data_IF_834321396866
#
_entry.id   IF_834321396866
#
_cell.length_a   1.000
_cell.length_b   1.000
_cell.length_c   1.000
_cell.angle_alpha   90.00
_cell.angle_beta   90.00
_cell.angle_gamma   90.00
#
_symmetry.space_group_name_H-M   'P 1'
#
loop_
_entity.id
_entity.type
_entity.pdbx_description
1 polymer ?
#
# COMPACT_ATOMS: atom_id res chain seq x y z
N UNK A 1 -1.41 1.42 12.42
CA UNK A 1 -1.44 2.84 13.41
C UNK A 1 -1.43 2.12 14.56
N UNK A 2 -1.56 1.41 14.71
CA UNK A 2 -1.92 0.15 16.09
C UNK A 2 -0.39 0.89 16.94
N UNK A 3 0.85 0.49 15.97
CA UNK A 3 2.10 0.80 16.46
C UNK A 3 2.87 2.17 16.66
N UNK A 4 1.84 2.83 15.74
CA UNK A 4 2.58 4.36 15.62
C UNK A 4 1.64 4.98 17.46
N UNK A 5 1.06 4.29 17.90
CA UNK A 5 0.39 4.63 19.30
C UNK A 5 1.46 4.53 20.33
N UNK A 6 2.00 3.05 20.28
CA UNK A 6 2.96 2.18 21.33
C UNK A 6 4.37 3.10 20.63
N UNK A 7 5.32 3.05 19.29
CA UNK A 7 6.08 3.94 19.10
C UNK A 7 6.34 5.03 19.60
N UNK A 8 5.75 5.85 19.55
CA UNK A 8 5.64 7.41 20.70
C UNK A 8 6.24 7.05 21.84
N UNK A 9 6.11 6.09 22.80
CA UNK A 9 6.40 6.02 24.35
C UNK A 9 7.70 5.51 24.24
N UNK A 10 7.70 4.60 23.25
CA UNK A 10 9.53 3.92 23.33
C UNK A 10 10.39 5.07 22.51
N UNK A 11 10.13 5.86 21.55
CA UNK A 11 10.98 6.93 20.80
C UNK A 11 11.00 7.79 22.37
N UNK A 12 10.38 8.35 22.76
CA UNK A 12 10.51 9.24 23.95
C UNK A 12 11.44 9.12 24.30
N UNK A 13 11.59 7.73 25.10
CA UNK A 13 12.26 6.75 26.13
C UNK A 13 13.54 6.57 25.56
N UNK A 14 13.88 6.16 24.18
CA UNK A 14 15.04 6.76 23.24
C UNK A 14 15.71 8.20 23.34
N UNK A 15 15.15 9.52 23.32
CA UNK A 15 15.29 10.36 22.97
C UNK A 15 15.11 11.19 22.01
N UNK A 16 14.67 10.11 21.17
CA UNK A 16 14.06 11.03 19.37
C UNK A 16 12.90 11.76 20.14
N UNK A 17 12.73 13.26 19.25
CA UNK A 17 12.22 14.12 19.09
C UNK A 17 11.46 13.60 18.22
N UNK A 18 10.15 13.22 18.32
CA UNK A 18 9.04 12.17 17.84
C UNK A 18 7.87 13.28 17.42
N UNK A 19 8.30 14.53 17.82
CA UNK A 19 7.34 15.36 16.93
C UNK A 19 8.16 15.88 16.01
N UNK A 20 9.29 16.42 15.68
CA UNK A 20 9.95 16.71 14.43
C UNK A 20 10.16 15.27 13.42
N UNK A 21 10.19 14.27 14.05
CA UNK A 21 9.53 13.36 13.03
C UNK A 21 8.47 12.99 12.63
N UNK A 22 7.59 13.48 13.51
CA UNK A 22 6.58 13.58 12.79
C UNK A 22 5.43 14.09 11.97
N UNK A 23 6.11 15.64 12.16
CA UNK A 23 5.85 16.47 11.61
C UNK A 23 6.85 16.53 9.64
N UNK A 24 8.29 16.23 9.87
CA UNK A 24 8.86 15.84 8.62
C UNK A 24 8.18 14.70 7.82
N UNK A 25 7.79 13.58 8.49
CA UNK A 25 6.49 12.56 7.59
C UNK A 25 5.85 12.93 6.94
N UNK A 26 4.85 14.10 7.91
CA UNK A 26 3.48 14.30 7.26
C UNK A 26 3.30 15.21 6.35
N UNK A 27 5.07 15.95 5.90
CA UNK A 27 5.01 17.33 5.39
C UNK A 27 5.21 17.09 4.10
N UNK A 28 6.33 15.46 4.35
CA UNK A 28 6.75 14.84 3.25
C UNK A 28 5.55 13.84 2.67
N UNK A 29 4.99 13.18 3.29
CA UNK A 29 3.45 12.55 2.67
C UNK A 29 3.08 13.63 1.89
N UNK A 30 2.43 14.53 2.37
CA UNK A 30 2.00 15.82 1.90
C UNK A 30 1.87 16.24 0.72
N UNK A 31 3.68 16.12 0.70
CA UNK A 31 4.41 16.99 -0.99
C UNK A 31 4.12 15.90 -1.87
N UNK A 32 4.42 14.40 -1.26
CA UNK A 32 4.50 13.61 -2.34
C UNK A 32 3.17 13.16 -2.78
N UNK A 33 2.12 13.39 -2.12
CA UNK A 33 0.73 13.08 -2.40
C UNK A 33 0.29 14.10 -3.19
N UNK A 34 0.61 15.42 -3.07
CA UNK A 34 0.46 16.49 -3.84
C UNK A 34 0.72 16.53 -5.30
N UNK A 35 2.32 16.48 -5.30
CA UNK A 35 2.72 16.24 -6.57
C UNK A 35 2.45 14.77 -7.17
N UNK A 36 2.26 13.34 -6.88
CA UNK A 36 1.37 13.02 -7.28
C UNK A 36 -0.07 12.60 -7.97
N UNK A 37 -0.57 13.61 -7.27
CA UNK A 37 -2.09 13.84 -8.15
C UNK A 37 -2.01 15.17 -8.96
N UNK A 38 -1.01 16.02 -8.90
CA UNK A 38 -0.76 16.72 -10.11
C UNK A 38 -0.35 16.19 -11.12
N UNK A 39 0.49 14.96 -10.90
CA UNK A 39 0.96 14.38 -11.74
C UNK A 39 0.28 13.62 -12.91
N UNK A 40 -0.36 12.30 -11.62
CA UNK A 40 -1.17 10.81 -12.13
C UNK A 40 -2.57 10.87 -12.00
N UNK A 41 -3.25 11.91 -11.61
CA UNK A 41 -4.21 12.38 -10.88
C UNK A 41 -4.64 11.86 -9.62
N UNK A 42 -5.70 12.04 -9.20
CA UNK A 42 -6.20 11.64 -7.77
C UNK A 42 -6.60 10.54 -7.82
N UNK A 43 -6.96 9.33 -8.88
CA UNK A 43 -7.77 8.41 -8.35
C UNK A 43 -6.43 7.26 -8.39
N UNK A 44 -5.25 7.58 -9.08
CA UNK A 44 -4.39 6.35 -9.48
C UNK A 44 -3.82 7.03 -8.21
N UNK A 45 -3.40 8.38 -7.66
CA UNK A 45 -2.29 8.37 -6.66
C UNK A 45 -2.93 7.89 -4.95
N UNK A 46 -4.62 7.83 -5.04
CA UNK A 46 -5.12 7.21 -4.26
C UNK A 46 -5.33 5.34 -3.96
N UNK A 47 -5.23 5.06 -5.41
CA UNK A 47 -5.30 3.56 -5.86
C UNK A 47 -3.93 2.92 -5.31
N UNK A 48 -3.05 3.93 -5.77
CA UNK A 48 -1.40 3.43 -5.59
C UNK A 48 -1.21 3.39 -3.65
N UNK A 49 -1.62 4.64 -3.10
CA UNK A 49 -1.55 4.45 -1.69
C UNK A 49 -2.34 3.29 -1.03
N UNK A 50 -3.76 2.94 -1.15
CA UNK A 50 -4.80 2.05 -0.92
C UNK A 50 -4.44 0.62 -1.10
N UNK A 51 -4.55 0.66 -2.28
CA UNK A 51 -4.42 -0.87 -2.72
C UNK A 51 -3.31 -1.83 -2.49
N UNK A 52 -1.99 -1.19 -2.25
CA UNK A 52 -1.07 -2.08 -1.78
C UNK A 52 -1.11 -2.04 -0.23
N UNK A 53 -1.46 -1.23 0.45
CA UNK A 53 -1.79 -1.43 1.35
C UNK A 53 -2.28 -2.42 2.28
N UNK A 54 -3.63 -2.24 1.32
CA UNK A 54 -4.93 -3.33 1.81
C UNK A 54 -4.10 -4.71 1.19
N UNK A 55 -3.81 -5.22 0.28
CA UNK A 55 -2.63 -6.17 -0.42
C UNK A 55 -1.86 -7.02 0.87
N UNK A 56 -1.21 -5.69 0.98
CA UNK A 56 -0.16 -6.45 2.35
C UNK A 56 -0.66 -6.40 3.79
N UNK A 57 -1.94 -5.65 3.92
CA UNK A 57 -2.68 -6.54 5.34
C UNK A 57 -3.45 -7.66 4.92
N UNK A 58 -3.60 -8.40 3.94
CA UNK A 58 -3.87 -9.38 3.86
C UNK A 58 -2.87 -10.58 3.71
N UNK A 59 -1.95 -10.45 2.83
CA UNK A 59 -1.17 -11.28 2.97
C UNK A 59 -0.29 -11.57 4.36
N UNK A 60 0.05 -10.15 4.76
CA UNK A 60 0.79 -10.48 6.17
C UNK A 60 0.04 -10.49 7.49
N UNK A 61 0.62 -11.19 8.72
CA UNK A 61 -0.64 -11.01 9.60
C UNK A 61 0.35 -10.10 10.84
N UNK A 62 1.42 -9.72 10.61
CA UNK A 62 2.49 -8.57 11.67
C UNK A 62 2.97 -7.45 10.60
N UNK A 63 2.73 -6.53 11.39
CA UNK A 63 2.68 -5.45 10.90
C UNK A 63 4.35 -4.68 10.53
N UNK A 64 5.27 -5.42 11.19
CA UNK A 64 6.44 -5.58 10.56
C UNK A 64 7.16 -6.01 8.95
N UNK A 65 6.74 -7.00 8.88
CA UNK A 65 6.45 -7.55 7.18
C UNK A 65 5.65 -7.14 6.36
N UNK A 66 4.60 -6.37 7.15
CA UNK A 66 3.43 -5.55 5.65
C UNK A 66 4.27 -4.67 5.69
N UNK A 67 4.86 -3.69 6.19
CA UNK A 67 5.57 -2.51 6.13
C UNK A 67 6.44 -2.87 4.74
N UNK A 68 7.64 -3.99 4.72
CA UNK A 68 8.51 -4.38 3.75
C UNK A 68 7.40 -4.73 2.34
N UNK A 69 6.33 -5.64 2.42
CA UNK A 69 5.42 -6.35 1.49
C UNK A 69 4.97 -5.33 0.69
N UNK A 70 4.82 -4.00 1.14
CA UNK A 70 3.31 -2.95 0.49
C UNK A 70 4.49 -2.13 -0.74
N UNK A 71 5.36 -2.00 -0.37
CA UNK A 71 6.30 -1.47 -1.75
C UNK A 71 6.90 -1.93 -2.41
N UNK A 72 7.27 -3.47 -2.07
CA UNK A 72 7.27 -4.50 -2.67
C UNK A 72 6.00 -4.94 -4.00
N UNK A 73 5.34 -5.21 -3.01
CA UNK A 73 3.70 -5.20 -4.27
C UNK A 73 3.50 -4.17 -5.00
N UNK A 74 3.31 -2.93 -4.71
CA UNK A 74 3.50 -1.34 -5.31
C UNK A 74 4.37 -1.68 -6.64
N UNK A 75 5.30 -1.14 -6.24
CA UNK A 75 6.47 -1.32 -7.67
C UNK A 75 6.55 -2.83 -8.62
N UNK A 76 6.46 -4.35 -8.33
CA UNK A 76 6.27 -4.74 -9.07
C UNK A 76 4.55 -4.86 -9.70
N UNK A 77 3.76 -3.93 -8.82
CA UNK A 77 2.20 -3.60 -9.58
C UNK A 77 2.34 -3.04 -10.85
N UNK A 78 2.83 -2.09 -10.47
CA UNK A 78 3.42 -0.58 -11.16
C UNK A 78 4.36 -0.99 -12.50
N UNK A 79 5.52 -2.03 -12.48
CA UNK A 79 6.30 -2.68 -13.35
C UNK A 79 5.31 -3.23 -14.45
N UNK A 80 4.92 -3.93 -13.62
CA UNK A 80 3.61 -4.93 -14.11
C UNK A 80 2.79 -4.46 -15.51
N UNK A 81 1.75 -2.87 -14.59
CA UNK A 81 0.87 -2.15 -15.11
C UNK A 81 1.53 -1.45 -16.32
N UNK A 82 2.50 -1.31 -16.20
CA UNK A 82 3.69 0.08 -17.43
C UNK A 82 3.38 -1.21 -18.93
N UNK A 83 3.95 -2.35 -18.17
CA UNK A 83 4.33 -3.13 -19.09
C UNK A 83 3.28 -3.52 -20.11
N UNK A 84 2.05 -3.96 -19.70
CA UNK A 84 0.69 -4.20 -20.25
C UNK A 84 0.26 -3.00 -20.91
N UNK A 85 0.37 -1.42 -20.03
CA UNK A 85 -0.26 -0.42 -20.48
C UNK A 85 0.35 -0.05 -21.55
N UNK A 86 1.49 0.05 -21.93
CA UNK A 86 2.58 0.03 -23.28
C UNK A 86 1.94 -1.20 -24.24
N UNK A 87 2.00 -2.00 -24.20
CA UNK A 87 1.51 -3.11 -24.64
C UNK A 87 0.07 -3.15 -25.53
N UNK A 88 -1.10 -2.81 -24.70
CA UNK A 88 -2.36 -2.42 -25.27
C UNK A 88 -2.64 -1.22 -25.47
N UNK A 89 -1.46 0.21 -25.84
CA UNK A 89 -1.86 1.38 -25.60
C UNK A 89 -3.10 1.83 -24.88
N UNK A 90 -2.94 1.61 -23.62
CA UNK A 90 -4.31 1.98 -22.69
C UNK A 90 -3.28 3.12 -21.71
N UNK A 91 -4.13 4.00 -21.37
CA UNK A 91 -3.45 4.91 -20.11
C UNK A 91 -2.67 3.97 -19.14
N UNK A 92 -1.24 4.22 -18.69
CA UNK A 92 -1.01 3.04 -17.95
C UNK A 92 -1.60 3.27 -16.76
N UNK A 93 -2.22 4.83 -15.79
CA UNK A 93 -2.70 4.91 -14.64
C UNK A 93 -3.76 4.12 -14.45
N UNK A 94 -4.55 3.59 -15.42
CA UNK A 94 -6.08 3.42 -15.00
C UNK A 94 -5.33 1.53 -15.47
N UNK A 95 -4.47 1.30 -15.98
CA UNK A 95 -4.23 0.13 -15.95
C UNK A 95 -3.37 -0.26 -14.72
N UNK A 96 -2.53 0.55 -14.62
CA UNK A 96 -1.52 0.06 -12.89
C UNK A 96 -3.02 -0.43 -11.99
N UNK A 97 -3.98 0.63 -11.63
CA UNK A 97 -5.16 0.65 -10.88
C UNK A 97 -5.86 -0.56 -10.86
N UNK A 98 -6.09 -0.81 -12.42
CA UNK A 98 -7.04 -2.23 -12.52
C UNK A 98 -6.40 -3.60 -12.33
N UNK A 99 -5.50 -3.42 -12.31
CA UNK A 99 -4.24 -4.95 -12.42
C UNK A 99 -3.94 -4.88 -10.74
N UNK A 100 -3.77 -3.90 -10.13
CA UNK A 100 -3.89 -3.91 -8.59
C UNK A 100 -4.64 -4.43 -8.35
N UNK A 101 -6.54 -3.63 -7.86
CA UNK A 101 -7.62 -4.32 -7.64
C UNK A 101 -7.74 -5.46 -8.28
N UNK A 102 -7.72 -5.90 -9.57
CA UNK A 102 -7.95 -7.46 -9.68
C UNK A 102 -6.63 -8.37 -9.06
N UNK A 103 -5.41 -8.20 -9.02
CA UNK A 103 -4.60 -8.59 -7.65
C UNK A 103 -5.47 -9.16 -6.50
N UNK A 104 -5.72 -7.60 -5.72
CA UNK A 104 -6.47 -7.79 -4.50
C UNK A 104 -7.77 -8.53 -4.34
N UNK A 105 -8.66 -8.54 -5.66
CA UNK A 105 -9.54 -9.54 -5.43
C UNK A 105 -9.33 -11.37 -5.72
N UNK A 106 -8.29 -11.09 -5.90
CA UNK A 106 -7.58 -12.33 -5.96
C UNK A 106 -7.22 -12.94 -5.12
N UNK A 107 -6.72 -11.96 -4.28
CA UNK A 107 -6.16 -12.36 -2.77
C UNK A 107 -6.88 -12.69 -1.50
N UNK A 108 -8.20 -12.04 -1.87
CA UNK A 108 -9.06 -11.64 -0.73
C UNK A 108 -10.20 -13.09 -1.66
N UNK A 109 -10.68 -13.71 -2.47
CA UNK A 109 -11.00 -14.73 -2.65
C UNK A 109 -10.80 -15.90 -2.72
N UNK A 110 -8.82 -15.91 -2.60
CA UNK A 110 -7.96 -17.32 -1.84
C UNK A 110 -8.60 -17.43 -0.78
N UNK A 111 -8.34 -16.09 0.31
CA UNK A 111 -8.54 -16.31 1.64
C UNK A 111 -10.00 -16.70 2.26
N UNK A 112 -10.69 -16.43 1.53
CA UNK A 112 -12.19 -16.22 1.89
C UNK A 112 -12.64 -18.14 1.90
N UNK A 113 -11.64 -18.10 0.13
CA UNK A 113 -12.06 -20.34 -0.03
C UNK A 113 -11.27 -20.91 1.34
N UNK A 114 -9.87 -20.31 1.52
CA UNK A 114 -9.40 -21.03 2.42
C UNK A 114 -10.15 -20.98 3.79
N UNK A 115 -10.82 -19.88 4.58
CA UNK A 115 -11.35 -19.77 5.45
C UNK A 115 -12.58 -20.93 5.90
N UNK A 116 -13.30 -20.69 4.43
CA UNK A 116 -14.63 -22.07 3.98
C UNK A 116 -14.16 -23.27 4.61
N UNK A 117 -12.99 -23.18 4.18
CA UNK A 117 -12.40 -24.99 3.68
C UNK A 117 -12.03 -25.30 5.86
N UNK A 118 -11.49 -23.94 6.51
CA UNK A 118 -11.53 -24.92 7.93
C UNK A 118 -12.44 -24.70 8.50
N UNK A 119 -13.53 -23.99 8.34
CA UNK A 119 -14.89 -24.24 9.13
C UNK A 119 -15.19 -25.11 9.27
N UNK A 120 -15.19 -25.99 7.83
CA UNK A 120 -15.99 -26.89 7.73
C UNK A 120 -15.50 -28.30 8.38
N UNK A 121 -14.07 -28.25 8.76
CA UNK A 121 -13.03 -29.18 9.81
C UNK A 121 -13.23 -29.03 10.96
#
# INVERSE_FOLDING_TARGET
>A
VCSSDLDPVMAAAVGANIMIWSVTLSISLGLATGLAIRSSGMLFTFGCLILPAQMAKHICRDISPMFMAAPIMAIVSILSGLVLGNYFDLPPAQTIIALMSFMLLLTWSYRWTRDSFFVTS
#
